data_IF_100011155825
#
_entry.id   IF_100011155825
#
_cell.length_a   1.000
_cell.length_b   1.000
_cell.length_c   1.000
_cell.angle_alpha   90.00
_cell.angle_beta   90.00
_cell.angle_gamma   90.00
#
_symmetry.space_group_name_H-M   'P 1'
#
loop_
_entity.id
_entity.type
_entity.pdbx_description
1 polymer ?
#
# COMPACT_ATOMS: atom_id res chain seq x y z
N UNK A 1 -41.64 13.48 -72.33
CA UNK A 1 -41.07 14.54 -71.76
C UNK A 1 -40.90 14.22 -70.36
N UNK A 2 -39.64 13.98 -69.87
CA UNK A 2 -39.09 13.33 -68.26
C UNK A 2 -39.91 13.06 -67.44
N UNK A 3 -39.26 11.58 -66.79
CA UNK A 3 -39.39 11.01 -65.32
C UNK A 3 -38.25 12.02 -64.84
N UNK A 4 -39.02 12.18 -63.39
CA UNK A 4 -38.20 12.49 -62.80
C UNK A 4 -38.38 11.62 -60.96
N UNK A 5 -37.52 10.69 -60.27
CA UNK A 5 -37.28 9.93 -59.62
C UNK A 5 -36.70 10.40 -58.36
N UNK A 6 -37.48 10.13 -56.95
CA UNK A 6 -37.23 10.97 -56.17
C UNK A 6 -35.67 10.35 -55.42
N UNK A 7 -34.67 10.79 -55.37
CA UNK A 7 -33.70 10.54 -55.06
C UNK A 7 -33.27 10.05 -53.07
N UNK A 8 -33.36 8.97 -53.20
CA UNK A 8 -32.53 8.26 -51.60
C UNK A 8 -32.14 9.24 -50.56
N UNK A 9 -32.53 9.55 -50.11
CA UNK A 9 -31.62 10.09 -48.87
C UNK A 9 -30.92 9.81 -48.11
N UNK A 10 -29.20 10.03 -48.26
CA UNK A 10 -28.18 8.86 -47.89
C UNK A 10 -28.59 8.81 -46.28
N UNK A 11 -28.94 7.89 -45.59
CA UNK A 11 -28.16 7.90 -44.32
C UNK A 11 -26.77 7.72 -44.38
N UNK A 12 -26.00 8.60 -44.28
CA UNK A 12 -24.55 8.64 -43.98
C UNK A 12 -23.76 9.16 -43.22
N UNK A 13 -23.99 10.05 -42.51
CA UNK A 13 -23.21 10.83 -41.45
C UNK A 13 -23.08 10.01 -40.11
N UNK A 14 -24.49 9.07 -39.79
CA UNK A 14 -24.58 8.76 -38.54
C UNK A 14 -23.54 7.49 -38.04
N UNK A 15 -23.10 6.74 -39.25
CA UNK A 15 -22.64 5.65 -39.02
C UNK A 15 -20.83 6.07 -38.79
N UNK A 16 -20.14 7.34 -39.27
CA UNK A 16 -19.14 7.93 -39.11
C UNK A 16 -18.80 8.63 -38.09
N UNK A 17 -19.85 8.77 -36.86
CA UNK A 17 -19.69 9.93 -35.72
C UNK A 17 -19.90 8.38 -34.69
N UNK A 18 -20.28 7.09 -35.12
CA UNK A 18 -20.19 6.41 -34.29
C UNK A 18 -18.71 5.54 -34.12
N UNK A 19 -18.23 5.69 -35.04
CA UNK A 19 -16.50 5.11 -35.62
C UNK A 19 -15.48 5.96 -34.77
N UNK A 20 -15.72 7.18 -33.93
CA UNK A 20 -14.70 8.22 -33.80
C UNK A 20 -14.88 8.14 -32.41
N UNK A 21 -16.12 7.63 -32.01
CA UNK A 21 -16.67 7.68 -30.30
C UNK A 21 -15.76 5.79 -29.77
N UNK A 22 -15.68 4.69 -30.96
CA UNK A 22 -15.22 3.55 -30.33
C UNK A 22 -13.77 3.39 -30.50
N UNK A 23 -12.89 4.57 -30.64
CA UNK A 23 -11.75 4.80 -30.87
C UNK A 23 -11.09 5.15 -29.62
N UNK A 24 -11.98 5.63 -28.80
CA UNK A 24 -11.51 6.84 -27.39
C UNK A 24 -11.97 5.85 -25.88
N UNK A 25 -12.48 4.66 -26.31
CA UNK A 25 -12.63 3.25 -25.58
C UNK A 25 -11.20 2.64 -25.42
N UNK A 26 -10.24 2.51 -25.82
CA UNK A 26 -9.14 1.65 -25.59
C UNK A 26 -7.70 2.28 -25.08
N UNK A 27 -7.79 3.52 -24.14
CA UNK A 27 -7.01 3.91 -23.21
C UNK A 27 -7.42 3.80 -21.95
N UNK A 28 -8.03 2.96 -21.14
CA UNK A 28 -7.68 2.08 -20.30
C UNK A 28 -6.13 2.10 -19.70
N UNK A 29 -5.93 3.35 -19.47
CA UNK A 29 -3.96 3.02 -18.86
C UNK A 29 -4.60 2.69 -17.35
N UNK A 30 -4.46 1.13 -17.25
CA UNK A 30 -4.50 1.17 -15.88
C UNK A 30 -3.09 1.72 -15.30
N UNK A 31 -2.98 2.48 -14.60
CA UNK A 31 -2.08 3.06 -13.73
C UNK A 31 -1.44 2.30 -13.02
N UNK A 32 -0.54 1.23 -13.14
CA UNK A 32 0.14 0.56 -12.25
C UNK A 32 -0.20 0.73 -10.69
N UNK A 33 -1.12 0.32 -10.43
CA UNK A 33 -0.90 0.70 -8.74
C UNK A 33 0.37 0.27 -8.02
N UNK A 34 1.18 1.36 -7.85
CA UNK A 34 2.97 1.25 -8.20
C UNK A 34 3.08 0.40 -6.66
N UNK A 35 2.96 -0.18 -6.20
CA UNK A 35 3.73 -0.94 -5.24
C UNK A 35 5.05 -0.99 -4.52
N UNK A 36 5.49 -0.61 -3.28
CA UNK A 36 6.56 -0.81 -2.96
C UNK A 36 7.25 -1.59 -3.92
N UNK A 37 8.43 -1.29 -4.55
CA UNK A 37 9.53 -2.44 -4.74
C UNK A 37 10.60 -2.38 -3.79
N UNK A 38 11.17 -1.04 -3.03
CA UNK A 38 12.75 -1.01 -2.30
C UNK A 38 11.70 -0.64 -0.67
N UNK A 39 12.27 -0.81 -0.01
CA UNK A 39 12.36 -0.24 1.72
C UNK A 39 13.73 0.04 1.99
N UNK A 40 13.63 1.48 2.25
CA UNK A 40 14.81 2.37 2.76
C UNK A 40 14.93 1.63 4.03
N UNK A 41 15.11 1.00 4.98
CA UNK A 41 15.52 0.11 5.98
C UNK A 41 16.59 1.21 6.74
N UNK A 42 16.21 1.62 8.01
CA UNK A 42 17.21 2.83 8.88
C UNK A 42 17.28 1.87 10.66
N UNK A 43 17.76 1.29 10.35
CA UNK A 43 18.19 0.94 11.92
C UNK A 43 19.45 1.21 12.62
N UNK A 44 19.45 1.88 13.97
CA UNK A 44 20.48 2.62 14.68
C UNK A 44 21.29 3.36 13.33
N UNK A 45 22.76 2.94 13.27
CA UNK A 45 23.37 3.46 12.43
C UNK A 45 23.48 3.08 11.32
N UNK A 46 22.68 2.39 10.98
CA UNK A 46 22.52 1.50 9.68
C UNK A 46 21.18 1.94 8.45
N UNK A 47 21.75 1.98 7.09
CA UNK A 47 20.64 2.37 6.38
C UNK A 47 21.27 1.50 4.79
N UNK A 48 19.71 0.26 4.83
CA UNK A 48 19.90 -0.28 3.39
C UNK A 48 18.92 -0.12 3.12
N UNK A 49 19.26 -0.45 1.48
CA UNK A 49 18.10 -0.89 0.53
C UNK A 49 17.53 -1.99 0.72
N UNK A 50 16.77 -2.74 0.67
CA UNK A 50 16.14 -4.15 0.97
C UNK A 50 14.72 -4.07 0.01
N UNK A 51 14.65 -5.25 -0.69
CA UNK A 51 13.68 -5.34 -1.55
C UNK A 51 12.38 -5.78 -1.22
N UNK A 52 11.25 -5.27 -1.40
CA UNK A 52 9.70 -5.79 -1.07
C UNK A 52 9.50 -7.41 -1.04
N UNK A 53 9.91 -7.69 -2.19
CA UNK A 53 10.21 -8.91 -2.51
C UNK A 53 10.97 -9.96 -1.21
N UNK A 54 12.14 -9.89 -1.16
CA UNK A 54 12.68 -10.41 -0.35
C UNK A 54 11.98 -10.21 1.27
N UNK A 55 11.54 -9.20 1.77
CA UNK A 55 10.86 -9.15 2.84
C UNK A 55 9.57 -9.86 3.38
N UNK A 56 9.14 -9.76 1.93
CA UNK A 56 7.51 -10.92 1.48
C UNK A 56 8.39 -12.27 1.37
N UNK A 57 9.26 -12.53 0.66
CA UNK A 57 9.69 -14.31 1.19
C UNK A 57 10.45 -14.22 2.06
N UNK A 58 10.67 -13.47 3.25
CA UNK A 58 11.21 -14.23 4.84
C UNK A 58 9.73 -14.13 5.43
N UNK A 59 8.59 -12.95 4.90
CA UNK A 59 7.61 -13.44 5.68
C UNK A 59 6.76 -14.48 5.84
N UNK A 60 6.67 -14.90 4.88
CA UNK A 60 5.85 -16.43 3.71
C UNK A 60 6.80 -17.58 4.63
N UNK A 61 8.15 -17.40 4.17
CA UNK A 61 8.97 -18.87 4.39
C UNK A 61 9.85 -18.81 5.33
N UNK A 62 10.30 -18.03 6.46
CA UNK A 62 10.96 -17.49 7.59
C UNK A 62 12.55 -17.91 6.78
N UNK A 63 12.61 -17.26 5.24
CA UNK A 63 13.84 -17.73 5.52
C UNK A 63 14.55 -15.93 4.68
N UNK A 64 14.99 -16.02 4.85
CA UNK A 64 15.88 -14.37 4.90
C UNK A 64 17.33 -14.72 3.71
N UNK A 65 16.83 -13.69 2.89
CA UNK A 65 17.77 -13.59 1.86
C UNK A 65 19.60 -13.67 2.46
N UNK A 66 20.41 -13.72 1.43
CA UNK A 66 22.29 -13.72 2.10
C UNK A 66 22.18 -12.27 2.11
N UNK A 67 21.66 -11.42 1.90
CA UNK A 67 21.77 -9.81 1.76
C UNK A 67 20.91 -9.81 3.21
N UNK A 68 19.86 -9.77 2.91
CA UNK A 68 19.06 -9.62 4.53
C UNK A 68 20.03 -10.11 5.64
N UNK A 69 20.39 -11.39 5.94
CA UNK A 69 21.04 -11.72 6.74
C UNK A 69 22.22 -11.31 7.44
N UNK A 70 23.05 -10.74 6.21
CA UNK A 70 24.26 -10.30 6.66
C UNK A 70 23.77 -8.80 7.24
N UNK A 71 22.33 -8.01 7.12
CA UNK A 71 22.15 -6.74 7.15
C UNK A 71 21.94 -7.08 8.79
N UNK A 72 21.15 -8.17 8.83
CA UNK A 72 20.40 -7.94 10.40
C UNK A 72 21.27 -8.51 11.54
N UNK A 73 22.65 -9.33 10.90
CA UNK A 73 23.69 -9.65 11.65
C UNK A 73 24.35 -8.36 12.59
N UNK A 74 24.58 -7.63 11.15
CA UNK A 74 25.03 -6.15 11.68
C UNK A 74 24.19 -5.11 12.31
N UNK A 75 22.91 -5.05 12.46
CA UNK A 75 21.68 -4.72 12.91
C UNK A 75 22.19 -5.20 14.82
N UNK A 76 22.23 -6.44 14.77
CA UNK A 76 22.23 -7.48 15.85
C UNK A 76 20.99 -7.96 16.35
N UNK A 77 20.23 -8.55 15.07
CA UNK A 77 19.02 -8.88 14.99
C UNK A 77 19.06 -10.02 14.18
N UNK A 78 17.59 -11.17 14.95
CA UNK A 78 17.29 -12.31 14.24
C UNK A 78 16.94 -12.30 12.97
N UNK A 79 16.88 -13.35 12.09
CA UNK A 79 15.93 -12.91 10.95
C UNK A 79 13.70 -13.77 11.32
N UNK A 80 14.27 -14.46 12.25
CA UNK A 80 12.82 -14.54 13.03
C UNK A 80 12.09 -13.27 13.75
N UNK A 81 12.89 -12.18 14.27
CA UNK A 81 12.26 -11.04 15.04
C UNK A 81 11.58 -10.22 14.03
N UNK A 82 12.48 -9.89 13.03
CA UNK A 82 11.97 -9.24 11.37
C UNK A 82 10.48 -9.88 11.34
N UNK A 83 10.68 -11.20 10.59
CA UNK A 83 9.63 -12.41 10.14
C UNK A 83 8.24 -11.43 10.95
N UNK A 84 8.62 -12.07 12.74
CA UNK A 84 7.75 -11.51 13.32
C UNK A 84 7.27 -10.09 12.82
N UNK A 85 7.66 -9.39 13.21
CA UNK A 85 7.27 -8.07 12.98
C UNK A 85 6.41 -7.98 11.97
N UNK A 86 6.92 -8.59 10.48
CA UNK A 86 6.58 -8.47 9.14
C UNK A 86 5.07 -8.88 9.49
N UNK A 87 4.64 -10.35 10.05
CA UNK A 87 3.45 -10.92 9.89
C UNK A 87 2.66 -10.75 11.31
N UNK A 88 3.11 -9.23 12.10
CA UNK A 88 2.54 -8.67 13.23
C UNK A 88 0.76 -8.92 12.63
N UNK A 89 -0.10 -9.59 13.18
CA UNK A 89 -1.57 -9.10 12.53
C UNK A 89 -2.48 -8.05 13.18
N UNK A 90 -2.79 -6.87 13.11
CA UNK A 90 -3.73 -6.56 13.51
C UNK A 90 -5.16 -6.46 13.04
N UNK A 91 -6.01 -7.13 13.54
CA UNK A 91 -7.40 -6.99 13.22
C UNK A 91 -8.38 -5.77 13.25
N UNK A 92 -9.06 -5.61 12.10
CA UNK A 92 -9.74 -4.47 11.61
C UNK A 92 -10.53 -4.48 10.71
N UNK A 93 -11.81 -4.29 10.59
CA UNK A 93 -12.49 -3.86 9.77
C UNK A 93 -11.93 -2.49 8.39
N UNK A 94 -12.31 -2.96 7.19
CA UNK A 94 -11.95 -1.60 6.11
C UNK A 94 -12.89 -0.27 5.82
N UNK A 95 -13.77 -0.98 6.31
CA UNK A 95 -14.58 0.32 6.18
C UNK A 95 -14.71 1.23 7.67
N UNK A 96 -14.86 0.92 8.78
CA UNK A 96 -14.93 1.48 9.42
C UNK A 96 -12.90 2.19 10.21
N UNK A 97 -12.36 1.19 9.60
CA UNK A 97 -10.63 1.81 9.44
C UNK A 97 -10.78 3.44 8.25
N UNK A 98 -11.32 3.26 7.62
CA UNK A 98 -11.39 3.99 6.05
C UNK A 98 -11.93 5.25 6.42
N UNK A 99 -13.61 5.26 7.67
CA UNK A 99 -13.80 5.94 8.10
C UNK A 99 -12.98 7.16 8.92
N UNK A 100 -12.37 6.22 9.76
CA UNK A 100 -11.63 6.33 11.30
C UNK A 100 -10.58 7.62 10.53
N UNK A 101 -9.36 6.95 9.62
CA UNK A 101 -8.36 7.53 9.01
C UNK A 101 -8.48 8.62 8.44
N UNK A 102 -9.84 8.59 7.82
CA UNK A 102 -10.36 9.96 7.11
C UNK A 102 -10.29 10.94 8.22
N UNK A 103 -11.04 10.69 9.49
CA UNK A 103 -11.38 11.84 10.63
C UNK A 103 -10.09 12.50 10.96
N UNK A 104 -10.54 13.65 11.33
CA UNK A 104 -9.50 14.96 12.20
C UNK A 104 -8.70 13.91 12.60
N UNK A 105 -9.24 13.06 13.82
CA UNK A 105 -8.50 12.23 14.62
C UNK A 105 -7.67 11.28 13.82
N UNK A 106 -8.13 10.75 13.09
CA UNK A 106 -6.96 9.71 12.26
C UNK A 106 -6.10 10.60 11.54
N UNK A 107 -6.23 11.77 11.15
CA UNK A 107 -4.99 12.60 10.97
C UNK A 107 -3.61 12.63 11.40
N UNK A 108 -4.04 13.19 13.13
CA UNK A 108 -3.22 12.94 14.34
C UNK A 108 -2.85 11.47 14.81
N UNK A 109 -3.14 10.63 13.98
CA UNK A 109 -3.00 9.00 14.76
C UNK A 109 -1.64 8.80 13.30
N UNK A 110 -2.62 9.30 12.19
CA UNK A 110 -1.53 9.13 10.90
C UNK A 110 -0.22 9.45 10.89
N UNK A 111 -0.18 10.70 11.56
CA UNK A 111 1.35 11.79 11.68
C UNK A 111 2.34 10.98 12.49
N UNK A 112 2.22 10.39 13.47
CA UNK A 112 3.31 9.93 14.65
C UNK A 112 3.73 8.56 13.15
N UNK A 113 2.71 7.72 12.47
CA UNK A 113 3.54 6.72 12.18
C UNK A 113 4.03 7.09 10.71
N UNK A 114 3.64 8.57 9.75
CA UNK A 114 4.37 8.86 8.80
C UNK A 114 5.46 9.65 9.09
N UNK A 115 5.57 9.69 10.50
CA UNK A 115 7.56 9.99 10.55
C UNK A 115 8.41 8.70 10.63
N UNK A 116 7.49 7.48 10.63
CA UNK A 116 8.57 6.70 10.63
C UNK A 116 8.35 5.73 9.31
N UNK A 117 7.43 5.15 9.01
CA UNK A 117 6.95 5.11 7.47
C UNK A 117 6.68 6.19 6.51
N UNK A 118 7.37 6.60 5.59
CA UNK A 118 7.51 7.52 4.74
C UNK A 118 7.76 7.36 3.58
N UNK A 119 7.16 8.35 2.42
CA UNK A 119 7.50 8.21 1.02
C UNK A 119 8.63 9.11 1.14
N UNK A 120 10.06 9.09 0.00
CA UNK A 120 11.33 9.98 -0.02
C UNK A 120 11.40 11.43 0.02
N UNK A 121 10.34 11.55 -0.69
CA UNK A 121 10.05 13.08 -0.41
C UNK A 121 9.30 13.97 1.09
N UNK A 122 8.61 12.83 1.93
CA UNK A 122 7.50 13.18 2.43
C UNK A 122 6.33 13.26 1.77
N UNK A 123 6.04 14.01 0.42
CA UNK A 123 4.61 14.68 -0.38
C UNK A 123 3.58 13.22 -0.12
N UNK A 124 2.44 13.71 -0.14
CA UNK A 124 1.22 13.09 -0.06
C UNK A 124 1.73 11.84 1.50
N UNK A 125 2.36 11.63 2.18
CA UNK A 125 2.57 10.72 2.92
C UNK A 125 1.50 10.55 3.73
N UNK A 126 0.72 11.31 4.22
CA UNK A 126 -0.68 10.40 5.15
C UNK A 126 -1.92 10.30 4.02
N UNK A 127 -1.91 10.74 2.70
CA UNK A 127 -2.77 9.78 1.79
C UNK A 127 -2.25 8.64 1.52
N UNK A 128 -0.82 8.74 1.17
CA UNK A 128 0.00 6.99 1.07
C UNK A 128 -0.08 6.20 2.04
N UNK A 129 0.12 6.50 3.35
CA UNK A 129 -0.12 5.54 4.07
C UNK A 129 -1.80 5.22 4.52
N UNK A 130 -2.29 6.30 4.69
CA UNK A 130 -3.86 5.77 4.59
C UNK A 130 -4.17 5.07 3.30
N UNK A 131 -3.75 4.72 2.20
CA UNK A 131 -4.28 4.40 1.09
C UNK A 131 -3.82 2.74 1.07
N UNK A 132 -2.38 2.74 1.86
CA UNK A 132 -1.66 1.14 2.32
C UNK A 132 -2.16 0.64 3.32
N UNK A 133 -2.51 1.29 4.58
CA UNK A 133 -3.25 0.54 5.51
C UNK A 133 -4.63 0.17 4.87
N UNK A 134 -5.73 0.80 4.49
CA UNK A 134 -7.07 0.81 3.82
C UNK A 134 -6.73 -0.79 3.26
N UNK A 135 -5.69 -0.53 2.30
CA UNK A 135 -5.71 -1.52 1.11
C UNK A 135 -5.43 -2.97 1.48
N UNK A 136 -4.62 -2.84 2.16
CA UNK A 136 -4.16 -4.20 3.57
C UNK A 136 -5.17 -4.79 3.81
N UNK A 137 -6.34 -4.05 4.76
CA UNK A 137 -7.17 -4.29 5.60
C UNK A 137 -8.20 -4.98 4.58
N UNK A 138 -8.39 -5.00 3.16
CA UNK A 138 -9.36 -5.56 2.21
C UNK A 138 -9.63 -6.93 2.14
N UNK A 139 -8.24 -7.58 2.24
CA UNK A 139 -8.30 -9.17 2.01
C UNK A 139 -8.78 -9.74 3.10
N UNK A 140 -8.59 -9.85 3.95
CA UNK A 140 -9.19 -10.67 5.43
C UNK A 140 -9.26 -9.84 6.82
N UNK A 141 -9.30 -8.49 6.67
CA UNK A 141 -9.53 -7.76 7.45
C UNK A 141 -8.09 -7.89 8.65
N UNK A 142 -7.75 -8.32 8.38
CA UNK A 142 -6.50 -7.71 9.21
C UNK A 142 -5.57 -6.76 8.69
N UNK A 143 -4.30 -6.36 8.98
CA UNK A 143 -3.08 -5.82 8.61
C UNK A 143 -2.07 -6.27 9.34
N UNK A 144 -1.21 -6.61 7.67
CA UNK A 144 0.06 -7.15 8.44
C UNK A 144 1.31 -6.15 7.97
N UNK A 145 2.10 -5.68 8.73
CA UNK A 145 3.17 -4.69 7.99
C UNK A 145 3.86 -5.17 6.95
N UNK A 146 4.16 -6.46 6.45
CA UNK A 146 4.54 -6.75 5.17
C UNK A 146 3.65 -6.60 4.20
N UNK A 147 1.89 -5.89 4.04
CA UNK A 147 1.03 -5.84 3.29
C UNK A 147 1.01 -4.50 3.37
N UNK A 148 1.76 -3.80 4.09
CA UNK A 148 1.85 -2.04 4.15
C UNK A 148 2.33 -1.69 2.82
N UNK A 149 3.75 -2.76 2.79
CA UNK A 149 5.02 -2.46 2.43
C UNK A 149 4.31 -2.65 0.92
N UNK A 150 3.85 -3.95 0.60
CA UNK A 150 3.63 -4.04 -0.74
C UNK A 150 2.06 -3.16 -1.50
N UNK A 151 1.24 -2.75 -0.38
CA UNK A 151 0.04 -1.39 -1.04
C UNK A 151 0.66 -0.76 -1.34
N UNK A 152 1.89 0.43 -0.57
CA UNK A 152 2.76 1.81 -0.39
C UNK A 152 2.41 2.12 -1.69
N UNK A 153 1.84 3.11 -2.36
CA UNK A 153 1.20 4.01 -3.57
C UNK A 153 2.85 4.61 -4.20
N UNK A 154 3.75 3.83 -3.68
CA UNK A 154 5.50 3.99 -4.18
C UNK A 154 6.44 3.51 -4.18
N UNK A 155 7.46 3.72 -5.58
CA UNK A 155 8.34 2.59 -6.01
C UNK A 155 9.32 2.43 -4.54
N UNK A 156 9.40 2.99 -3.99
CA UNK A 156 10.54 3.33 -2.64
C UNK A 156 10.12 3.62 -0.96
N UNK A 157 9.89 2.85 -0.51
CA UNK A 157 9.26 3.67 0.97
C UNK A 157 11.08 3.82 2.24
N UNK A 158 10.73 4.64 3.23
CA UNK A 158 11.49 4.71 4.33
C UNK A 158 10.67 4.69 5.40
N UNK A 159 11.76 3.20 5.89
CA UNK A 159 11.43 2.93 7.14
C UNK A 159 12.25 3.15 8.57
N UNK A 160 11.78 3.65 9.86
CA UNK A 160 12.77 3.79 10.85
C UNK A 160 12.63 2.56 11.44
N UNK A 161 13.62 2.21 11.56
CA UNK A 161 13.34 0.80 12.13
C UNK A 161 13.36 0.65 13.90
N UNK A 162 13.91 1.52 14.08
CA UNK A 162 14.26 1.92 15.71
C UNK A 162 12.85 2.52 16.53
N UNK A 163 12.41 3.66 15.83
CA UNK A 163 11.05 4.13 16.02
C UNK A 163 9.89 3.38 15.71
N UNK A 164 9.65 2.38 15.14
CA UNK A 164 9.15 1.41 14.28
C UNK A 164 8.58 0.41 15.25
N UNK A 165 9.62 -0.16 16.36
CA UNK A 165 9.47 -0.97 17.04
C UNK A 165 9.17 -0.73 18.32
N UNK A 166 9.05 1.40 18.74
CA UNK A 166 8.70 1.94 19.74
C UNK A 166 6.88 1.82 19.60
N UNK A 167 6.89 2.07 17.95
CA UNK A 167 5.13 2.16 17.75
C UNK A 167 4.81 0.72 18.32
N UNK A 168 4.93 -0.33 18.00
CA UNK A 168 4.46 -1.87 17.79
C UNK A 168 4.51 -1.80 19.66
N UNK A 169 5.16 -1.60 20.23
CA UNK A 169 5.09 -2.05 21.48
C UNK A 169 4.35 -1.52 22.24
N UNK A 170 3.68 -0.10 21.70
CA UNK A 170 2.63 1.16 22.55
C UNK A 170 0.98 0.66 22.16
N UNK A 171 1.23 0.27 20.81
CA UNK A 171 0.13 -0.78 20.39
C UNK A 171 -0.33 -1.68 21.13
N UNK A 172 1.02 -2.68 21.30
CA UNK A 172 0.38 -4.15 22.12
C UNK A 172 0.02 -4.07 23.63
N UNK A 173 0.86 -3.03 24.29
CA UNK A 173 0.49 -2.44 25.66
C UNK A 173 -0.95 -1.99 25.51
N UNK A 174 -1.42 -1.11 24.18
CA UNK A 174 -2.83 -0.63 24.38
C UNK A 174 -3.82 -1.64 24.16
N UNK A 175 -3.60 -2.77 23.44
CA UNK A 175 -4.60 -3.71 23.03
C UNK A 175 -4.85 -4.60 23.84
N UNK A 176 -3.67 -4.79 24.41
CA UNK A 176 -3.88 -5.28 25.68
C UNK A 176 -4.65 -5.02 26.87
N UNK A 177 -4.87 -4.00 27.09
CA UNK A 177 -5.19 -3.22 28.40
C UNK A 177 -6.91 -3.12 27.89
N UNK A 178 -7.17 -3.36 26.61
CA UNK A 178 -8.84 -2.81 26.60
C UNK A 178 -9.61 -4.04 26.35
N UNK A 179 -10.43 -4.14 27.05
CA UNK A 179 -11.15 -5.16 27.23
C UNK A 179 -11.88 -6.27 26.04
N UNK A 180 -11.30 -6.95 25.60
CA UNK A 180 -12.13 -8.22 24.12
C UNK A 180 -13.26 -7.73 24.72
N UNK A 181 -14.38 -6.20 23.71
CA UNK A 181 -15.69 -6.15 23.73
C UNK A 181 -16.08 -7.08 22.73
N UNK A 182 -17.43 -8.15 23.10
CA UNK A 182 -17.96 -8.84 22.50
C UNK A 182 -18.63 -8.22 21.50
N UNK A 183 -18.50 -8.29 20.58
CA UNK A 183 -19.36 -7.85 19.74
C UNK A 183 -19.84 -9.10 18.84
#
# INVERSE_FOLDING_TARGET
MMMTQKKKLSKKPQIMLSLLFSLLGLFSAKVPAQAAERVILKYSILRESVSVEELSHLANTGEASRSLRSYLKLANKEPEELRTLLNNNVDVDPVFLSKALNSFAGGIVLDPIGEVIHTPSKRANRESLRGALVTSALSDKNIRLIEIFENYPTEEIHVDGDRLAEIYQSIEGFVSKVPRLPF
#
